data_IF_613468489891
#
_entry.id   IF_613468489891
#
_cell.length_a   1.000
_cell.length_b   1.000
_cell.length_c   1.000
_cell.angle_alpha   90.00
_cell.angle_beta   90.00
_cell.angle_gamma   90.00
#
_symmetry.space_group_name_H-M   'P 1'
#
loop_
_entity.id
_entity.type
_entity.pdbx_description
1 polymer ?
#
# COMPACT_ATOMS: atom_id res chain seq x y z
N UNK A 1 -18.83 -39.84 12.25
CA UNK A 1 -20.14 -39.56 12.67
C UNK A 1 -19.95 -38.11 12.12
N UNK A 2 -19.15 -37.27 10.81
CA UNK A 2 -18.63 -35.67 10.70
C UNK A 2 -18.73 -35.46 9.45
N UNK A 3 -19.88 -35.59 8.73
CA UNK A 3 -19.85 -35.62 7.38
C UNK A 3 -21.35 -34.24 7.47
N UNK A 4 -21.77 -33.71 8.08
CA UNK A 4 -23.08 -32.71 8.06
C UNK A 4 -22.58 -31.84 8.63
N UNK A 5 -21.58 -31.41 8.77
CA UNK A 5 -21.30 -29.48 8.82
C UNK A 5 -20.74 -29.06 7.70
N UNK A 6 -20.27 -29.83 6.73
CA UNK A 6 -19.39 -29.26 5.79
C UNK A 6 -20.56 -28.59 4.30
N UNK A 7 -21.44 -29.45 4.59
CA UNK A 7 -22.86 -29.16 3.47
C UNK A 7 -23.52 -28.24 3.41
N UNK A 8 -23.26 -27.10 4.61
CA UNK A 8 -24.05 -25.31 4.40
C UNK A 8 -23.72 -24.32 4.17
N UNK A 9 -21.73 -24.57 4.29
CA UNK A 9 -21.09 -23.30 3.75
C UNK A 9 -21.22 -22.70 2.23
N UNK A 10 -21.60 -23.74 1.37
CA UNK A 10 -21.89 -23.34 -0.21
C UNK A 10 -22.86 -22.46 -0.58
N UNK A 11 -24.03 -22.60 -0.04
CA UNK A 11 -25.31 -21.43 0.04
C UNK A 11 -25.09 -20.42 0.32
N UNK A 12 -24.45 -19.92 1.38
CA UNK A 12 -24.01 -18.44 1.95
C UNK A 12 -23.07 -17.82 0.91
N UNK A 13 -22.86 -18.14 -0.03
CA UNK A 13 -21.71 -17.52 -1.00
C UNK A 13 -22.17 -16.74 -2.20
N UNK A 14 -23.50 -15.73 -1.45
CA UNK A 14 -24.43 -14.77 -2.19
C UNK A 14 -23.35 -14.46 -3.57
N UNK A 15 -23.18 -15.04 -4.52
CA UNK A 15 -22.17 -14.87 -5.61
C UNK A 15 -22.75 -13.24 -6.34
N UNK A 16 -23.64 -12.95 -6.27
CA UNK A 16 -24.36 -11.71 -6.66
C UNK A 16 -23.41 -10.40 -5.40
N UNK A 17 -23.33 -11.03 -4.50
CA UNK A 17 -22.38 -9.82 -3.53
C UNK A 17 -20.92 -9.84 -3.82
N UNK A 18 -20.44 -11.00 -3.75
CA UNK A 18 -19.23 -10.61 -4.28
C UNK A 18 -18.83 -10.13 -5.82
N UNK A 19 -20.00 -10.39 -7.18
CA UNK A 19 -19.64 -9.64 -7.99
C UNK A 19 -20.20 -8.31 -7.79
N UNK A 20 -20.50 -7.73 -7.10
CA UNK A 20 -21.19 -6.32 -6.68
C UNK A 20 -20.15 -5.80 -5.80
N UNK A 21 -19.19 -6.66 -5.02
CA UNK A 21 -18.01 -5.85 -4.79
C UNK A 21 -17.17 -5.74 -5.54
N UNK A 22 -16.81 -6.83 -6.12
CA UNK A 22 -15.72 -6.71 -7.35
C UNK A 22 -15.87 -5.63 -8.17
N UNK A 23 -17.25 -5.06 -8.23
CA UNK A 23 -17.27 -3.97 -9.63
C UNK A 23 -17.19 -2.49 -8.98
N UNK A 24 -17.26 -2.64 -7.34
CA UNK A 24 -17.40 -1.17 -6.77
C UNK A 24 -15.15 -1.18 -6.54
N UNK A 25 -14.78 -2.32 -6.12
CA UNK A 25 -13.47 -1.87 -6.60
C UNK A 25 -12.91 -1.81 -7.67
N UNK A 26 -13.60 -2.17 -8.68
CA UNK A 26 -13.11 -2.16 -9.69
C UNK A 26 -13.66 -0.65 -10.54
N UNK A 27 -14.48 0.13 -9.68
CA UNK A 27 -14.77 1.78 -9.95
C UNK A 27 -13.53 2.41 -9.24
N UNK A 28 -13.43 2.04 -7.91
CA UNK A 28 -12.60 2.84 -7.13
C UNK A 28 -11.34 3.00 -7.94
N UNK A 29 -10.78 1.87 -8.10
CA UNK A 29 -9.39 1.79 -9.02
C UNK A 29 -9.59 2.58 -10.52
N UNK A 30 -10.90 2.44 -11.42
CA UNK A 30 -10.79 2.96 -12.51
C UNK A 30 -11.07 4.85 -11.83
N UNK A 31 -11.63 5.43 -11.00
CA UNK A 31 -11.04 7.05 -10.49
C UNK A 31 -10.15 7.21 -9.88
N UNK A 32 -9.11 6.33 -9.54
CA UNK A 32 -7.87 6.54 -9.23
C UNK A 32 -6.51 6.75 -10.67
N UNK A 33 -7.35 6.35 -12.16
CA UNK A 33 -6.42 6.89 -13.46
C UNK A 33 -6.33 8.44 -13.32
N UNK A 34 -7.65 9.14 -12.98
CA UNK A 34 -7.83 10.58 -13.21
C UNK A 34 -7.38 11.52 -12.69
N UNK A 35 -5.59 11.30 -12.37
CA UNK A 35 -5.39 12.26 -11.62
C UNK A 35 -4.45 13.34 -13.13
N UNK A 36 -4.45 14.38 -13.69
CA UNK A 36 -4.26 14.91 -14.35
C UNK A 36 -2.61 15.49 -13.49
N UNK A 37 -1.58 15.78 -14.72
CA UNK A 37 0.24 15.63 -14.05
C UNK A 37 0.07 17.45 -14.20
N UNK A 38 -0.39 17.84 -12.68
CA UNK A 38 -0.13 19.74 -12.65
C UNK A 38 1.14 18.98 -12.21
N UNK A 39 2.10 19.78 -12.91
CA UNK A 39 3.54 19.74 -12.94
C UNK A 39 4.69 21.03 -11.87
N UNK A 40 3.38 21.76 -11.72
CA UNK A 40 3.88 23.16 -11.33
C UNK A 40 3.79 23.13 -9.43
N UNK A 41 3.67 21.95 -8.82
CA UNK A 41 3.83 21.99 -7.16
C UNK A 41 4.92 21.77 -6.69
N UNK A 42 6.19 22.56 -6.27
CA UNK A 42 7.91 21.68 -5.64
C UNK A 42 6.85 21.29 -4.35
N UNK A 43 6.94 19.68 -4.28
CA UNK A 43 6.46 18.95 -3.41
C UNK A 43 7.62 18.74 -2.13
N UNK A 44 7.74 19.10 -1.20
CA UNK A 44 8.55 19.60 0.04
C UNK A 44 8.96 18.16 0.18
N UNK A 45 9.87 17.43 0.49
CA UNK A 45 10.50 15.96 0.89
C UNK A 45 10.29 15.49 2.43
N UNK A 46 10.42 17.06 3.03
CA UNK A 46 10.28 16.92 4.31
C UNK A 46 8.58 16.53 4.57
N UNK A 47 7.23 17.19 3.81
CA UNK A 47 5.87 17.22 4.52
C UNK A 47 5.92 15.59 3.85
N UNK A 48 6.64 14.98 2.78
CA UNK A 48 5.82 13.63 2.55
C UNK A 48 6.66 12.24 3.61
N UNK A 49 7.81 12.63 4.10
CA UNK A 49 8.36 12.10 5.28
C UNK A 49 7.49 12.03 6.38
N UNK A 50 6.99 13.62 6.46
CA UNK A 50 6.33 13.55 8.13
C UNK A 50 4.89 12.88 7.94
N UNK A 51 4.23 12.79 6.85
CA UNK A 51 3.37 11.83 6.05
C UNK A 51 3.20 10.24 6.43
N UNK A 52 4.78 10.01 5.80
CA UNK A 52 4.77 8.53 6.09
C UNK A 52 5.29 7.79 7.42
N UNK A 53 5.80 8.72 8.27
CA UNK A 53 5.47 8.22 9.63
C UNK A 53 4.66 8.61 10.38
N UNK A 54 3.38 9.20 10.18
CA UNK A 54 2.05 9.40 10.34
C UNK A 54 1.05 8.41 10.30
N UNK A 55 1.13 7.89 9.48
CA UNK A 55 0.65 6.60 8.54
C UNK A 55 0.85 5.94 7.99
N UNK A 56 1.24 4.30 8.00
CA UNK A 56 2.24 3.86 6.76
C UNK A 56 1.31 3.82 5.78
N UNK A 57 1.73 4.08 4.17
CA UNK A 57 1.59 4.35 3.25
C UNK A 57 1.17 5.77 2.89
N UNK A 58 1.31 6.76 3.61
CA UNK A 58 0.82 8.11 3.75
C UNK A 58 2.11 9.00 3.13
N UNK A 59 3.45 8.55 3.14
CA UNK A 59 4.16 9.29 2.29
C UNK A 59 3.63 9.05 0.92
N UNK A 60 3.40 7.82 0.21
CA UNK A 60 2.83 7.21 -1.07
C UNK A 60 1.90 8.17 -1.69
N UNK A 61 0.45 8.32 -0.69
CA UNK A 61 -0.31 8.88 -0.83
C UNK A 61 0.37 10.70 -1.31
N UNK A 62 1.21 11.23 -0.88
CA UNK A 62 1.60 12.75 -0.90
C UNK A 62 2.73 12.90 -2.42
N UNK A 63 3.26 11.19 -2.53
CA UNK A 63 4.22 11.68 -3.35
C UNK A 63 3.10 10.93 -5.27
N UNK A 64 1.98 10.90 -5.16
CA UNK A 64 0.33 10.55 -5.95
C UNK A 64 1.16 9.20 -6.44
N UNK A 65 1.65 8.70 -5.43
CA UNK A 65 2.25 6.94 -5.98
C UNK A 65 1.25 5.73 -5.43
N UNK A 66 -0.06 6.23 -6.01
CA UNK A 66 -1.15 5.07 -5.26
C UNK A 66 -1.46 3.84 -5.28
N UNK A 67 -0.88 3.58 -6.56
CA UNK A 67 -0.76 2.13 -6.98
C UNK A 67 -0.05 1.29 -5.74
N UNK A 68 1.46 1.77 -5.72
CA UNK A 68 2.24 1.38 -4.54
C UNK A 68 2.01 1.70 -3.39
N UNK A 69 1.06 2.54 -2.89
CA UNK A 69 0.45 2.90 -1.33
C UNK A 69 -0.36 2.27 -1.40
N UNK A 70 -1.57 1.79 -2.50
CA UNK A 70 -2.35 0.35 -2.17
C UNK A 70 -1.77 -0.63 -1.95
N UNK A 71 -0.64 -1.17 -2.35
CA UNK A 71 -0.09 -2.97 -2.18
C UNK A 71 0.24 -2.49 -0.67
N UNK A 72 1.25 -1.87 -0.42
CA UNK A 72 1.28 -1.42 1.31
C UNK A 72 0.59 -1.48 1.96
N UNK A 73 -0.40 -0.50 1.98
CA UNK A 73 -1.70 -0.96 2.61
C UNK A 73 -2.37 -2.15 2.90
N UNK A 74 -2.43 -3.06 1.83
CA UNK A 74 -3.13 -3.81 1.66
C UNK A 74 -1.90 -4.96 2.36
N UNK A 75 -0.87 -5.03 1.84
CA UNK A 75 -0.30 -5.67 2.79
C UNK A 75 -0.10 -5.73 4.38
N UNK A 76 -0.01 -4.48 4.75
CA UNK A 76 -0.56 -4.21 6.41
C UNK A 76 -1.66 -4.82 6.96
N UNK A 77 -3.06 -4.47 5.58
CA UNK A 77 -4.07 -5.05 6.42
C UNK A 77 -4.09 -6.42 6.70
N UNK A 78 -3.58 -6.97 5.41
CA UNK A 78 -3.25 -8.36 5.33
C UNK A 78 -2.71 -9.09 6.88
N UNK A 79 -1.66 -8.65 6.82
CA UNK A 79 -0.46 -8.46 7.96
C UNK A 79 -1.71 -8.79 9.48
N UNK A 80 -2.07 -7.60 9.38
CA UNK A 80 -2.57 -7.37 11.03
C UNK A 80 -4.23 -8.10 11.01
N UNK A 81 -4.86 -8.58 10.22
CA UNK A 81 -5.68 -9.61 10.08
C UNK A 81 -5.22 -11.36 10.93
N UNK A 82 -3.84 -11.25 10.08
CA UNK A 82 -3.09 -12.83 10.43
C UNK A 82 -3.15 -12.76 11.89
N UNK A 83 -2.55 -11.19 12.46
CA UNK A 83 -1.88 -10.91 13.42
C UNK A 83 -3.14 -11.15 14.36
N UNK A 84 -4.61 -10.40 14.04
CA UNK A 84 -5.14 -10.87 14.87
C UNK A 84 -5.92 -12.23 15.17
N UNK A 85 -6.27 -13.17 14.23
CA UNK A 85 -6.51 -14.57 14.04
C UNK A 85 -5.59 -14.76 14.75
N UNK A 86 -4.25 -14.59 14.84
CA UNK A 86 -3.39 -15.29 15.87
C UNK A 86 -3.51 -15.42 17.21
N UNK A 87 -4.04 -13.80 17.53
CA UNK A 87 -4.00 -13.44 18.71
C UNK A 87 -5.49 -13.98 19.52
N UNK A 88 -6.59 -13.97 19.03
CA UNK A 88 -7.44 -14.68 19.25
C UNK A 88 -7.98 -15.88 19.16
N UNK A 89 -6.90 -17.24 18.44
CA UNK A 89 -6.90 -18.29 18.50
C UNK A 89 -5.71 -18.10 20.15
N UNK A 90 -4.81 -17.70 20.12
CA UNK A 90 -4.34 -18.03 21.62
C UNK A 90 -5.04 -17.72 22.72
N UNK A 91 -5.92 -16.49 22.74
CA UNK A 91 -6.64 -15.69 23.99
C UNK A 91 -7.79 -17.02 24.23
N UNK A 92 -8.49 -17.79 23.39
CA UNK A 92 -9.83 -18.68 23.31
C UNK A 92 -9.40 -19.91 22.97
N UNK A 93 -8.00 -20.25 23.14
CA UNK A 93 -6.98 -21.87 22.99
C UNK A 93 -8.37 -22.65 23.89
N UNK A 94 -8.61 -23.91 23.13
CA UNK A 94 -9.70 -24.76 23.46
C UNK A 94 -8.87 -26.12 22.85
N UNK A 95 -8.80 -27.37 23.41
CA UNK A 95 -7.57 -28.38 22.71
C UNK A 95 -8.66 -29.05 21.45
N UNK A 96 -9.41 -28.56 20.65
CA UNK A 96 -10.08 -29.20 19.76
C UNK A 96 -9.67 -27.76 18.82
N UNK A 97 -9.06 -27.14 18.87
CA UNK A 97 -8.12 -26.47 17.60
C UNK A 97 -7.30 -27.36 16.98
N UNK A 98 -7.04 -26.68 15.46
CA UNK A 98 -6.15 -27.20 15.00
C UNK A 98 -4.89 -27.04 15.38
N UNK A 99 -4.37 -26.10 15.64
CA UNK A 99 -2.72 -25.75 16.41
C UNK A 99 -2.65 -25.75 17.66
N UNK A 100 -1.74 -27.07 18.22
CA UNK A 100 -1.15 -26.43 19.71
C UNK A 100 -1.06 -24.83 20.02
N UNK A 101 -1.50 -24.62 21.06
CA UNK A 101 -1.17 -23.51 21.96
C UNK A 101 0.26 -22.55 21.73
N UNK A 102 1.44 -23.09 21.91
CA UNK A 102 2.20 -22.60 21.93
C UNK A 102 2.78 -22.27 20.58
N UNK A 103 2.00 -22.95 19.17
CA UNK A 103 2.42 -22.64 17.68
C UNK A 103 1.63 -21.04 17.68
N UNK A 104 0.43 -20.71 18.34
CA UNK A 104 0.07 -18.87 18.18
C UNK A 104 0.58 -18.26 18.30
N UNK A 105 1.25 -18.19 19.46
CA UNK A 105 2.63 -17.27 20.09
C UNK A 105 3.39 -17.08 19.38
N UNK A 106 3.91 -18.31 18.38
CA UNK A 106 5.19 -18.29 17.61
C UNK A 106 4.30 -17.52 16.42
N UNK A 107 3.36 -17.60 15.91
CA UNK A 107 2.85 -17.55 14.39
C UNK A 107 2.02 -15.59 14.82
N UNK A 108 1.92 -15.59 15.88
CA UNK A 108 1.82 -13.78 16.30
C UNK A 108 2.64 -13.47 16.54
N UNK A 109 4.07 -13.69 17.11
CA UNK A 109 5.46 -12.90 16.76
C UNK A 109 5.60 -12.69 15.56
N UNK A 110 5.52 -13.63 15.18
CA UNK A 110 6.48 -13.88 13.44
C UNK A 110 5.14 -13.00 12.85
N UNK A 111 3.88 -12.77 12.71
CA UNK A 111 3.08 -11.84 12.29
C UNK A 111 3.32 -10.39 12.38
N UNK A 112 3.79 -9.71 14.02
CA UNK A 112 4.00 -9.00 14.17
C UNK A 112 5.70 -8.28 13.96
N UNK A 113 6.46 -9.11 13.81
CA UNK A 113 6.93 -8.83 12.68
C UNK A 113 7.15 -8.30 11.22
N UNK A 114 6.48 -9.10 10.77
CA UNK A 114 6.10 -9.04 9.45
C UNK A 114 5.31 -7.10 9.68
N UNK A 115 4.42 -7.33 10.09
CA UNK A 115 4.53 -5.79 10.45
C UNK A 115 4.90 -4.67 10.72
N UNK A 116 5.91 -4.57 11.04
CA UNK A 116 6.70 -3.96 11.70
C UNK A 116 8.04 -3.85 10.42
N UNK A 117 8.41 -5.28 9.35
CA UNK A 117 9.34 -4.88 8.49
C UNK A 117 8.26 -4.02 7.11
N UNK A 118 7.01 -4.53 7.12
CA UNK A 118 6.41 -3.78 5.86
C UNK A 118 6.43 -2.32 6.51
N UNK A 119 5.88 -1.83 7.19
CA UNK A 119 6.13 -0.62 7.92
C UNK A 119 7.40 -0.04 7.86
N UNK A 120 8.27 -0.39 8.07
CA UNK A 120 9.75 0.61 8.05
C UNK A 120 10.31 0.27 6.29
N UNK A 121 9.94 -1.14 5.45
CA UNK A 121 9.50 -1.17 4.11
C UNK A 121 8.83 0.46 3.34
N UNK A 122 8.02 0.67 3.98
CA UNK A 122 6.74 1.59 3.31
C UNK A 122 7.29 3.23 3.67
N UNK A 123 7.70 3.03 4.69
CA UNK A 123 8.43 4.32 5.53
C UNK A 123 9.75 4.83 4.83
N UNK A 124 10.62 3.74 4.43
CA UNK A 124 12.08 4.11 3.38
C UNK A 124 11.80 4.39 1.97
N UNK A 125 10.80 3.35 1.76
CA UNK A 125 10.57 3.81 0.19
C UNK A 125 9.65 4.85 -0.41
N UNK A 126 9.42 5.27 0.84
CA UNK A 126 8.33 6.82 0.43
C UNK A 126 9.46 8.10 0.90
N UNK A 127 10.42 7.75 1.61
CA UNK A 127 11.99 8.80 1.68
C UNK A 127 12.50 8.80 0.79
N UNK A 128 12.93 8.03 -0.05
CA UNK A 128 13.64 7.37 -1.18
C UNK A 128 13.34 8.54 -2.35
N UNK A 129 11.56 8.03 -2.48
CA UNK A 129 10.97 8.53 -3.33
C UNK A 129 10.95 10.10 -3.79
N UNK A 130 10.32 10.71 -1.81
CA UNK A 130 10.61 11.87 -2.17
C UNK A 130 11.88 12.94 -1.89
N UNK A 131 13.07 12.46 -2.20
CA UNK A 131 14.13 12.20 -2.42
C UNK A 131 14.61 12.55 -3.60
N UNK A 132 14.38 11.34 -4.63
CA UNK A 132 14.18 11.46 -6.11
C UNK A 132 13.94 12.13 -7.15
N UNK A 133 12.26 12.75 -6.21
CA UNK A 133 11.86 13.71 -7.01
C UNK A 133 12.55 15.02 -7.40
N UNK A 134 13.08 15.36 -5.81
CA UNK A 134 13.73 16.76 -5.82
C UNK A 134 14.76 16.37 -6.47
N UNK A 135 15.68 15.39 -6.73
CA UNK A 135 16.62 14.95 -7.96
C UNK A 135 15.87 15.41 -9.10
N UNK A 136 15.20 14.46 -10.28
CA UNK A 136 14.29 14.54 -11.29
C UNK A 136 13.86 16.19 -11.68
N UNK A 137 13.62 16.66 -10.93
CA UNK A 137 12.96 18.19 -11.19
C UNK A 137 13.87 19.36 -11.74
N UNK A 138 15.58 19.12 -10.34
CA UNK A 138 16.65 20.34 -11.01
C UNK A 138 17.08 19.56 -12.22
N UNK A 139 17.32 18.20 -12.37
CA UNK A 139 17.87 18.01 -13.60
C UNK A 139 16.39 18.51 -15.04
N UNK A 140 15.60 17.98 -14.89
CA UNK A 140 14.72 18.66 -16.02
C UNK A 140 14.32 20.02 -16.22
N UNK A 141 15.02 21.35 -15.27
CA UNK A 141 14.79 22.36 -15.69
C UNK A 141 16.06 22.65 -16.16
N UNK A 142 16.78 22.26 -16.22
CA UNK A 142 18.68 22.06 -16.76
C UNK A 142 18.24 21.86 -18.36
N UNK A 143 17.41 20.81 -18.67
CA UNK A 143 17.66 20.39 -19.81
C UNK A 143 16.64 21.17 -20.63
N UNK A 144 15.67 22.03 -19.91
CA UNK A 144 14.45 22.63 -20.53
C UNK A 144 15.46 24.08 -21.06
N UNK A 145 15.91 24.58 -20.26
CA UNK A 145 17.14 25.73 -20.57
C UNK A 145 18.19 25.54 -21.19
N UNK A 146 18.50 24.57 -21.33
CA UNK A 146 19.47 24.05 -22.36
C UNK A 146 18.63 23.81 -24.08
N UNK A 147 17.58 23.37 -23.92
CA UNK A 147 16.96 23.56 -25.24
C UNK A 147 16.26 24.70 -25.60
N UNK A 148 16.11 25.31 -25.21
CA UNK A 148 15.66 26.74 -25.08
C UNK A 148 16.37 27.62 -25.80
N UNK A 149 17.33 27.73 -25.02
CA UNK A 149 18.54 28.43 -25.51
C UNK A 149 19.24 27.90 -26.90
N UNK A 150 19.12 26.77 -27.00
CA UNK A 150 19.67 25.85 -28.45
C UNK A 150 18.66 26.54 -29.26
N UNK A 151 17.49 26.35 -29.52
CA UNK A 151 16.56 26.77 -30.25
C UNK A 151 16.62 28.68 -30.60
N UNK A 152 16.42 29.29 -29.42
CA UNK A 152 17.12 30.96 -29.68
C UNK A 152 18.47 30.99 -30.12
N UNK A 153 19.24 30.20 -30.55
CA UNK A 153 20.05 30.35 -30.96
C UNK A 153 20.23 30.54 -32.96
N UNK A 154 19.06 29.51 -32.93
CA UNK A 154 19.13 28.73 -34.72
C UNK A 154 18.02 29.54 -35.66
N UNK A 155 17.12 30.44 -34.45
CA UNK A 155 16.32 31.32 -35.11
C UNK A 155 16.78 33.12 -34.92
N UNK A 156 17.86 33.28 -34.68
CA UNK A 156 18.61 34.41 -34.51
C UNK A 156 19.75 34.72 -35.81
N UNK A 157 19.74 33.42 -36.29
CA UNK A 157 20.66 33.17 -37.60
C UNK A 157 19.67 33.14 -39.14
#
# INVERSE_FOLDING_TARGET
MYSLGLKNIGEKFRFREVVRTWFIFGLIISFGYGQEKDTLQIRTPQKAAFYALLCPGGGQLYNKKYLKAGIIFAAEIYAGIKFNEFRVGYKYYNDDLAFPKHQYLEKRNKSAWWIGFIYVYGFIDAIVDAHLQSFDEIMSEDLEQSTAEDTKQKEGK
#
